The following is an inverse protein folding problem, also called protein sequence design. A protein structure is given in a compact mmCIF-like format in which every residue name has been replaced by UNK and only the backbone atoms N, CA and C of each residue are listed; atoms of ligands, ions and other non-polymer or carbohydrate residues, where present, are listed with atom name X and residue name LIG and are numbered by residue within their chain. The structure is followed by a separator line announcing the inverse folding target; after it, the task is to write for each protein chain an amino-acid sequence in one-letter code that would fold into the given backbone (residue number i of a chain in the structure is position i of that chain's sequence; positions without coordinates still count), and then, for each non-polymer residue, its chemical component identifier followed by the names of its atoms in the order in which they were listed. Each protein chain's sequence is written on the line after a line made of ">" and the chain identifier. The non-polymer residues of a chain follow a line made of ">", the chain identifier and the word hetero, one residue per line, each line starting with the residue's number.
data_IF_610101646915
#
_entry.id   IF_610101646915
#
_cell.length_a   1.000
_cell.length_b   1.000
_cell.length_c   1.000
_cell.angle_alpha   90.00
_cell.angle_beta   90.00
_cell.angle_gamma   90.00
#
_symmetry.space_group_name_H-M   'P 1'
#
loop_
_entity.id
_entity.type
_entity.pdbx_description
1 polymer ?
#
# COMPACT_ATOMS: atom_id res chain seq x y z
N UNK A 1 -4.75 1.22 -18.05
CA UNK A 1 -4.86 0.38 -16.64
C UNK A 1 -6.25 -0.30 -16.12
N UNK A 2 -5.92 -1.37 -15.82
CA UNK A 2 -7.49 -2.29 -15.46
C UNK A 2 -8.18 -2.65 -14.15
N UNK A 3 -7.27 -2.06 -13.29
CA UNK A 3 -7.23 -1.65 -11.86
C UNK A 3 -7.49 -0.70 -11.92
N UNK A 4 -8.41 -0.09 -11.25
CA UNK A 4 -9.00 1.02 -10.66
C UNK A 4 -8.84 1.40 -9.33
N UNK A 5 -8.66 0.52 -8.30
CA UNK A 5 -8.79 0.69 -7.30
C UNK A 5 -8.85 -0.31 -6.24
N UNK A 6 -8.87 -0.94 -4.89
CA UNK A 6 -8.66 -1.76 -4.10
C UNK A 6 -8.90 -1.12 -3.09
N UNK A 7 -9.65 -2.13 -2.09
CA UNK A 7 -9.61 -1.75 -0.27
C UNK A 7 -9.06 -2.52 0.59
N UNK A 8 -8.69 -2.05 1.47
CA UNK A 8 -8.34 -3.22 2.75
C UNK A 8 -9.26 -2.88 3.88
N UNK A 9 -10.11 -3.95 4.55
CA UNK A 9 -10.61 -3.59 5.32
C UNK A 9 -9.85 -3.80 6.94
N UNK A 10 -9.37 -2.94 7.75
CA UNK A 10 -8.49 -2.81 8.63
C UNK A 10 -9.21 -2.43 10.28
N UNK A 11 -8.81 -2.91 10.99
CA UNK A 11 -8.94 -3.60 12.52
C UNK A 11 -9.05 -1.64 13.59
N UNK A 12 -8.07 -1.21 12.92
CA UNK A 12 -8.14 0.20 13.24
C UNK A 12 -7.63 1.35 12.78
N UNK A 13 -8.49 1.91 12.18
CA UNK A 13 -8.55 3.00 11.34
C UNK A 13 -7.45 4.17 11.62
N UNK A 14 -7.43 4.74 12.92
CA UNK A 14 -6.14 5.66 13.08
C UNK A 14 -5.12 5.14 12.78
N UNK A 15 -4.82 3.92 13.47
CA UNK A 15 -3.32 3.73 13.41
C UNK A 15 -3.43 3.55 11.52
N UNK A 16 -3.98 2.59 11.36
CA UNK A 16 -4.00 2.47 9.70
C UNK A 16 -3.68 3.58 8.61
N UNK A 17 -4.16 4.75 9.18
CA UNK A 17 -3.92 5.97 8.41
C UNK A 17 -2.74 6.73 8.87
N UNK A 18 -2.29 6.87 9.98
CA UNK A 18 -0.80 6.68 10.19
C UNK A 18 0.36 6.05 9.75
N UNK A 19 -0.06 4.59 9.48
CA UNK A 19 0.64 3.84 9.28
C UNK A 19 0.96 3.73 7.49
N UNK A 20 -0.12 4.18 6.62
CA UNK A 20 -0.31 3.87 5.70
C UNK A 20 0.37 5.89 4.99
N UNK A 21 0.01 6.67 5.86
CA UNK A 21 0.03 8.66 5.38
C UNK A 21 1.98 7.87 5.21
N UNK A 22 2.64 7.14 6.42
CA UNK A 22 4.19 7.33 6.23
C UNK A 22 4.78 6.39 4.61
N UNK A 23 4.14 5.15 5.26
CA UNK A 23 4.50 4.06 4.28
C UNK A 23 4.14 4.29 2.67
N UNK A 24 3.51 5.01 2.72
CA UNK A 24 3.26 5.68 0.44
C UNK A 24 3.54 6.47 0.00
N UNK A 25 4.10 7.48 1.84
CA UNK A 25 4.58 8.93 1.30
C UNK A 25 5.94 9.10 -0.04
N UNK A 26 6.72 8.29 0.33
CA UNK A 26 8.06 8.18 -0.80
C UNK A 26 7.64 7.34 -2.29
N UNK A 27 6.11 7.03 -2.52
CA UNK A 27 5.41 6.91 -3.70
C UNK A 27 4.64 8.15 -4.32
N UNK A 28 4.76 9.12 -3.61
CA UNK A 28 3.97 10.42 -3.71
C UNK A 28 2.64 10.13 -3.63
N UNK A 29 1.79 9.08 -2.81
CA UNK A 29 0.67 8.55 -2.22
C UNK A 29 0.06 9.27 -0.57
N UNK A 30 -1.05 10.24 -0.80
CA UNK A 30 -1.23 10.61 0.17
C UNK A 30 -2.36 10.18 0.77
N UNK A 31 -3.35 10.19 2.18
CA UNK A 31 -4.44 10.73 2.22
C UNK A 31 -5.36 11.70 1.50
N UNK A 32 -5.86 11.80 0.65
CA UNK A 32 -6.24 12.58 -0.13
C UNK A 32 -7.99 12.83 -0.21
N UNK A 33 -8.78 11.82 0.26
CA UNK A 33 -10.33 11.90 0.25
C UNK A 33 -10.81 10.43 1.46
N UNK A 34 -11.93 11.20 1.60
CA UNK A 34 -12.74 10.38 2.84
C UNK A 34 -14.15 10.70 1.61
N UNK A 35 -15.33 9.73 2.06
CA UNK A 35 -16.04 8.83 1.77
C UNK A 35 -16.99 8.68 3.33
N UNK A 36 -18.09 9.67 2.99
CA UNK A 36 -19.53 9.16 4.39
C UNK A 36 -20.20 8.68 3.65
N UNK A 37 -19.83 6.75 4.55
CA UNK A 37 -20.80 5.81 4.12
C UNK A 37 -22.05 6.33 3.95
N UNK A 38 -23.03 7.39 4.74
CA UNK A 38 -24.10 7.75 4.41
C UNK A 38 -24.65 8.72 3.11
N UNK A 39 -23.69 8.55 2.35
CA UNK A 39 -23.91 9.19 1.28
C UNK A 39 -24.10 8.15 -0.17
N UNK A 40 -23.62 7.20 0.58
CA UNK A 40 -23.78 5.85 -0.34
C UNK A 40 -24.96 4.87 -0.07
N UNK A 41 -25.34 3.43 -0.75
CA UNK A 41 -25.96 2.73 -0.74
C UNK A 41 -25.96 2.19 1.00
N UNK A 42 -27.70 1.82 1.60
CA UNK A 42 -27.59 1.39 2.89
C UNK A 42 -26.43 0.28 3.22
N UNK A 43 -25.83 0.71 4.23
CA UNK A 43 -24.98 -0.04 4.69
C UNK A 43 -23.38 0.00 4.51
N UNK A 44 -23.31 1.02 3.31
CA UNK A 44 -22.03 1.56 2.70
C UNK A 44 -21.27 1.91 4.02
N UNK A 45 -20.25 1.26 3.58
CA UNK A 45 -18.94 2.00 4.87
C UNK A 45 -18.25 3.39 4.95
N UNK A 46 -17.81 4.08 5.86
CA UNK A 46 -17.13 5.14 5.54
C UNK A 46 -15.52 4.66 4.97
N UNK A 47 -15.10 5.34 3.67
CA UNK A 47 -13.47 5.02 3.29
C UNK A 47 -12.99 5.86 3.50
N UNK A 48 -11.67 5.76 3.59
CA UNK A 48 -10.01 6.64 3.56
C UNK A 48 -9.61 6.40 2.12
N UNK A 49 -9.53 7.15 1.59
CA UNK A 49 -8.79 6.73 0.19
C UNK A 49 -7.67 7.81 0.02
N UNK A 50 -6.47 6.84 -0.45
CA UNK A 50 -5.18 7.15 -0.83
C UNK A 50 -4.44 7.49 -1.94
N UNK A 51 -4.09 8.31 -2.70
CA UNK A 51 -4.03 8.36 -4.51
C UNK A 51 -2.67 9.61 -4.29
N UNK A 52 -2.95 10.15 -5.16
CA UNK A 52 -2.18 10.93 -5.95
C UNK A 52 -2.68 11.80 -6.89
N UNK A 53 -3.32 13.23 -6.48
CA UNK A 53 -4.27 14.16 -7.46
C UNK A 53 -5.10 14.19 -7.29
N UNK A 54 -5.99 13.37 -8.63
CA UNK A 54 -6.92 12.86 -8.68
C UNK A 54 -7.48 11.92 -9.06
N UNK A 55 -6.00 11.10 -8.69
CA UNK A 55 -6.17 9.18 -8.75
C UNK A 55 -6.06 8.86 -7.21
N UNK A 56 -7.40 7.96 -7.14
CA UNK A 56 -7.61 7.44 -6.00
C UNK A 56 -7.45 6.03 -6.01
N UNK A 57 -6.22 5.45 -5.29
CA UNK A 57 -6.55 3.98 -5.61
C UNK A 57 -6.31 3.13 -4.77
N UNK A 58 -6.47 3.75 -3.61
CA UNK A 58 -6.23 2.40 -2.29
C UNK A 58 -6.77 3.27 -1.36
N UNK A 59 -7.90 1.95 -0.79
CA UNK A 59 -8.87 2.69 -0.30
C UNK A 59 -8.75 1.50 1.38
N UNK A 60 -9.18 2.37 2.80
CA UNK A 60 -9.22 1.57 4.11
C UNK A 60 -10.58 2.07 4.33
N UNK A 61 -11.69 1.05 4.98
CA UNK A 61 -12.52 0.64 5.81
C UNK A 61 -12.19 0.19 7.04
N UNK A 62 -12.92 0.47 8.27
CA UNK A 62 -13.14 -0.67 9.31
C UNK A 62 -13.86 -1.81 9.47
N UNK A 63 -13.34 -2.98 9.87
CA UNK A 63 -14.07 -3.69 10.42
C UNK A 63 -12.92 -4.63 10.81
N UNK A 64 -13.59 -5.89 10.29
CA UNK A 64 -13.29 -7.43 10.56
C UNK A 64 -11.90 -8.02 9.74
N UNK A 65 -10.23 -7.61 10.11
CA UNK A 65 -9.30 -7.74 9.22
C UNK A 65 -9.03 -9.24 9.04
N UNK A 66 -8.22 -9.53 7.67
CA UNK A 66 -7.57 -10.66 7.94
C UNK A 66 -6.09 -10.61 6.81
N UNK A 67 -5.19 -10.32 8.03
CA UNK A 67 -4.33 -10.33 6.78
C UNK A 67 -3.44 -11.05 6.00
N UNK A 68 -3.83 -12.36 6.08
CA UNK A 68 -3.77 -13.26 4.62
C UNK A 68 -4.32 -13.31 3.68
N UNK A 69 -5.24 -12.24 3.55
CA UNK A 69 -6.54 -12.01 2.56
C UNK A 69 -6.03 -11.34 1.47
N UNK A 70 -4.57 -10.79 1.58
CA UNK A 70 -4.38 -9.62 0.46
C UNK A 70 -2.75 -9.80 0.84
N UNK A 71 -2.53 -9.24 -1.12
CA UNK A 71 -1.36 -8.73 -0.93
C UNK A 71 -1.31 -8.17 -1.75
N UNK A 72 -0.97 -6.60 -1.53
CA UNK A 72 -0.78 -5.41 -2.30
C UNK A 72 0.60 -5.14 -2.66
N UNK A 73 0.46 -4.96 -4.65
CA UNK A 73 2.37 -4.55 -4.56
C UNK A 73 2.02 -3.16 -5.23
N UNK A 74 3.10 -2.13 -4.73
CA UNK A 74 3.08 -0.73 -5.42
C UNK A 74 4.29 -1.01 -6.09
N UNK A 75 4.00 -0.26 -7.58
CA UNK A 75 4.95 -0.15 -9.21
C UNK A 75 5.67 1.07 -8.34
N UNK A 76 7.09 1.17 -8.20
CA UNK A 76 7.88 2.51 -8.45
C UNK A 76 8.68 2.55 -9.59
N UNK A 77 9.55 3.50 -9.76
CA UNK A 77 10.28 3.90 -10.86
C UNK A 77 11.42 4.05 -10.35
N UNK A 78 12.06 3.42 -9.36
CA UNK A 78 13.15 3.48 -9.13
C UNK A 78 13.42 2.36 -7.95
N UNK A 79 15.02 2.17 -7.82
CA UNK A 79 15.39 1.37 -6.86
C UNK A 79 15.19 1.88 -5.51
N UNK A 80 16.27 3.14 -5.42
CA UNK A 80 16.08 4.10 -4.49
C UNK A 80 14.51 4.40 -3.86
N UNK A 81 13.37 4.40 -4.67
CA UNK A 81 11.91 4.27 -3.62
C UNK A 81 11.76 3.26 -3.38
N UNK A 82 11.78 2.21 -3.95
CA UNK A 82 11.93 1.05 -2.89
C UNK A 82 12.90 0.47 -1.72
N UNK A 83 13.63 1.02 -1.36
CA UNK A 83 14.44 1.66 -0.38
C UNK A 83 13.96 2.11 0.49
N UNK A 84 13.76 3.41 -0.46
CA UNK A 84 12.76 4.41 1.18
C UNK A 84 11.18 4.61 1.18
N UNK A 85 10.97 3.57 0.75
CA UNK A 85 9.38 3.14 1.26
C UNK A 85 9.59 1.72 2.31
N UNK A 86 10.55 0.93 2.19
CA UNK A 86 10.33 0.20 3.10
C UNK A 86 11.11 0.54 4.59
N UNK A 87 12.23 1.79 4.04
CA UNK A 87 12.71 2.18 5.54
C UNK A 87 11.49 3.15 6.38
N UNK A 88 10.57 3.98 5.43
CA UNK A 88 9.09 4.26 6.05
C UNK A 88 8.02 3.65 6.62
N UNK A 89 8.31 2.37 5.82
CA UNK A 89 7.36 1.44 6.39
C UNK A 89 7.66 0.73 7.75
N UNK A 90 8.89 0.43 7.87
CA UNK A 90 9.42 0.03 9.01
C UNK A 90 9.83 1.00 10.20
N UNK A 91 10.00 2.12 9.78
CA UNK A 91 9.57 3.34 11.18
C UNK A 91 8.05 3.41 11.44
N UNK A 92 7.11 3.39 10.78
CA UNK A 92 6.24 3.81 10.77
C UNK A 92 4.79 2.33 11.61
N UNK A 93 5.87 1.02 11.71
CA UNK A 93 5.65 0.11 12.84
C UNK A 93 5.23 -1.26 11.98
N UNK A 94 5.62 -1.52 10.88
CA UNK A 94 5.45 -2.58 9.47
C UNK A 94 6.31 -3.63 10.67
N UNK A 95 6.11 -4.95 10.07
CA UNK A 95 7.33 -5.86 10.32
C UNK A 95 7.86 -6.68 8.95
N UNK A 96 8.99 -6.59 9.16
CA UNK A 96 9.55 -6.95 7.98
C UNK A 96 9.53 -8.37 7.32
N UNK A 97 9.33 -8.11 5.84
CA UNK A 97 8.71 -9.69 5.05
C UNK A 97 9.24 -10.66 4.01
N UNK A 98 10.71 -9.19 3.81
CA UNK A 98 11.62 -9.25 2.79
C UNK A 98 12.59 -8.18 2.61
N UNK A 99 13.61 -7.71 3.21
CA UNK A 99 14.72 -6.64 3.05
C UNK A 99 14.46 -6.42 1.54
N UNK A 100 14.95 -5.10 1.14
CA UNK A 100 14.92 -4.37 -0.18
C UNK A 100 16.03 -5.50 -1.10
N UNK A 101 15.67 -5.78 -2.73
CA UNK A 101 16.60 -7.03 -2.81
C UNK A 101 16.40 -7.24 -4.38
N UNK A 102 17.00 -8.08 -5.26
CA UNK A 102 16.51 -8.25 -6.27
C UNK A 102 16.02 -9.99 -5.91
N UNK A 103 14.88 -10.04 -7.06
CA UNK A 103 14.31 -11.19 -7.03
C UNK A 103 13.97 -11.72 -8.23
N UNK A 104 15.36 -12.21 -8.52
CA UNK A 104 16.08 -13.19 -9.56
C UNK A 104 14.85 -13.90 -9.73
N UNK A 105 14.24 -14.80 -8.92
CA UNK A 105 13.63 -15.70 -9.06
C UNK A 105 12.30 -15.58 -9.72
N UNK A 106 11.71 -14.49 -9.56
CA UNK A 106 10.85 -14.06 -10.49
C UNK A 106 11.35 -13.56 -12.26
N UNK A 107 12.50 -12.59 -12.35
CA UNK A 107 12.86 -12.09 -13.43
C UNK A 107 14.15 -11.75 -12.99
N UNK A 108 15.56 -11.17 -13.98
CA UNK A 108 16.60 -10.43 -13.88
C UNK A 108 16.02 -9.29 -14.11
N UNK A 109 16.30 -7.97 -13.22
CA UNK A 109 15.97 -6.97 -12.71
C UNK A 109 14.90 -6.72 -12.06
N UNK A 110 14.03 -7.55 -11.83
CA UNK A 110 13.32 -7.23 -10.57
C UNK A 110 13.36 -7.18 -9.56
N UNK A 111 13.27 -6.05 -8.39
CA UNK A 111 13.95 -5.31 -7.14
C UNK A 111 12.75 -4.76 -6.58
N UNK A 112 12.67 -5.62 -5.57
CA UNK A 112 11.72 -5.43 -4.49
C UNK A 112 12.04 -5.65 -2.92
N UNK A 113 11.24 -4.79 -2.01
CA UNK A 113 11.03 -5.08 -0.75
C UNK A 113 9.09 -5.34 -0.06
N UNK A 114 8.95 -5.83 0.99
CA UNK A 114 8.03 -6.50 1.21
C UNK A 114 8.13 -6.49 2.68
N UNK A 115 7.03 -6.09 3.36
CA UNK A 115 6.47 -5.72 4.73
C UNK A 115 4.91 -6.42 4.98
N UNK A 116 4.81 -6.25 6.01
CA UNK A 116 3.79 -6.93 6.54
C UNK A 116 2.51 -5.43 7.41
N UNK A 117 2.05 -4.89 7.17
CA UNK A 117 1.33 -3.43 7.58
C UNK A 117 0.74 -4.03 9.34
N UNK A 118 0.07 -2.94 9.85
CA UNK A 118 -0.61 -3.45 11.21
C UNK A 118 -1.45 -4.26 11.35
N UNK A 119 -1.89 -4.84 10.77
CA UNK A 119 -3.29 -5.71 10.45
C UNK A 119 -2.82 -7.43 9.54
N UNK A 120 -1.13 -7.00 8.97
CA UNK A 120 -0.67 -8.57 8.94
C UNK A 120 -0.76 -8.64 7.14
N UNK A 121 -1.43 -7.36 6.75
CA UNK A 121 -1.37 -7.52 5.13
C UNK A 121 0.03 -7.69 4.09
N UNK A 122 -0.29 -8.53 3.87
CA UNK A 122 1.22 -8.14 2.71
C UNK A 122 1.39 -7.16 1.90
N UNK A 123 2.73 -5.99 1.96
CA UNK A 123 2.60 -5.18 1.18
C UNK A 123 4.45 -5.48 0.03
N UNK A 124 4.15 -4.95 -0.96
CA UNK A 124 5.21 -4.87 -1.85
C UNK A 124 5.48 -3.70 -2.21
N UNK A 125 6.85 -3.19 -2.43
CA UNK A 125 7.18 -2.04 -2.97
C UNK A 125 8.18 -2.77 -4.48
N UNK A 126 8.14 -2.84 -5.85
CA UNK A 126 8.18 -3.29 -6.75
C UNK A 126 8.71 -2.53 -7.63
N UNK A 127 9.96 -2.53 -8.45
CA UNK A 127 10.62 -1.77 -9.27
C UNK A 127 11.31 -3.15 -10.00
N UNK A 128 10.39 -2.80 -11.83
CA UNK A 128 10.47 -3.80 -12.55
C UNK A 128 11.72 -2.73 -13.76
N UNK A 129 12.93 -3.09 -14.00
CA UNK A 129 13.91 -2.40 -14.97
C UNK A 129 13.43 -2.68 -16.08
N UNK A 130 12.83 -3.69 -16.77
CA UNK A 130 12.49 -4.02 -17.91
C UNK A 130 11.42 -2.68 -18.70
N UNK A 131 10.94 -1.99 -17.46
CA UNK A 131 9.91 -1.04 -17.61
C UNK A 131 10.77 0.29 -17.70
N UNK A 132 11.95 0.63 -17.60
CA UNK A 132 12.25 1.45 -17.73
C UNK A 132 13.54 1.47 -18.67
N UNK A 133 13.69 1.04 -19.25
CA UNK A 133 14.74 0.56 -20.05
C UNK A 133 14.77 1.45 -21.43
#
# INVERSE_FOLDING_TARGET
>A
MMIDHVFLTVSDMDRSLAFYGQALAPLGIAHVADFDGTDGPAGHPDLKGFGAGSTFLFWLRDGVSDGRAAHVGFAVDARETVDAAYAAAMAAGATDNGAPGERTYYAPGYYAANVLDPDGYSLEFTFKAWLHA
#
